data_IF_975401268807
#
_entry.id   IF_975401268807
#
_cell.length_a   1.000
_cell.length_b   1.000
_cell.length_c   1.000
_cell.angle_alpha   90.00
_cell.angle_beta   90.00
_cell.angle_gamma   90.00
#
_symmetry.space_group_name_H-M   'P 1'
#
loop_
_entity.id
_entity.type
_entity.pdbx_description
1 polymer ?
#
# COMPACT_ATOMS: atom_id res chain seq x y z
N UNK A 1 -18.42 -7.77 -31.17
CA UNK A 1 -17.65 -7.60 -30.46
C UNK A 1 -17.24 -5.98 -29.92
N UNK A 2 -18.24 -5.93 -28.46
CA UNK A 2 -18.25 -4.48 -27.95
C UNK A 2 -17.11 -4.11 -27.63
N UNK A 3 -16.37 -3.13 -28.79
CA UNK A 3 -15.08 -2.39 -27.78
C UNK A 3 -15.56 -1.61 -26.91
N UNK A 4 -15.40 -2.21 -25.91
CA UNK A 4 -16.18 -1.22 -24.35
C UNK A 4 -14.32 0.24 -24.63
N UNK A 5 -15.00 1.46 -25.48
CA UNK A 5 -14.53 2.52 -25.05
C UNK A 5 -14.50 3.28 -24.04
N UNK A 6 -13.81 3.29 -22.76
CA UNK A 6 -14.03 4.18 -21.70
C UNK A 6 -14.24 5.49 -22.03
N UNK A 7 -15.50 6.36 -21.23
CA UNK A 7 -15.18 7.63 -21.49
C UNK A 7 -13.78 8.11 -21.30
N UNK A 8 -13.60 9.75 -21.47
CA UNK A 8 -12.90 10.16 -20.83
C UNK A 8 -12.70 10.07 -18.86
N UNK A 9 -13.67 10.58 -18.24
CA UNK A 9 -13.78 10.97 -16.97
C UNK A 9 -13.60 9.15 -16.69
N UNK A 10 -14.25 7.60 -17.02
CA UNK A 10 -13.80 6.76 -16.37
C UNK A 10 -12.09 6.67 -16.43
N UNK A 11 -11.60 6.67 -17.83
CA UNK A 11 -10.01 6.83 -17.65
C UNK A 11 -9.69 7.51 -17.02
N UNK A 12 -9.75 9.21 -16.43
CA UNK A 12 -9.33 9.74 -14.99
C UNK A 12 -9.56 8.99 -13.84
N UNK A 13 -11.01 8.20 -13.36
CA UNK A 13 -10.77 7.67 -12.63
C UNK A 13 -9.74 6.35 -12.67
N UNK A 14 -9.67 5.28 -13.46
CA UNK A 14 -8.80 4.66 -13.22
C UNK A 14 -7.67 4.52 -13.00
N UNK A 15 -7.10 5.93 -13.67
CA UNK A 15 -5.97 6.90 -13.52
C UNK A 15 -5.24 6.88 -12.03
N UNK A 16 -6.24 7.60 -11.27
CA UNK A 16 -6.47 8.21 -10.25
C UNK A 16 -6.57 7.08 -8.90
N UNK A 17 -7.32 6.27 -9.35
CA UNK A 17 -7.46 4.46 -8.37
C UNK A 17 -6.10 3.94 -8.19
N UNK A 18 -5.57 3.83 -9.45
CA UNK A 18 -4.01 2.71 -9.75
C UNK A 18 -2.97 4.01 -8.82
N UNK A 19 -3.50 5.07 -8.49
CA UNK A 19 -2.29 5.85 -8.05
C UNK A 19 -2.31 5.60 -6.51
N UNK A 20 -3.51 5.48 -6.36
CA UNK A 20 -3.46 5.28 -4.72
C UNK A 20 -4.48 3.54 -4.35
N UNK A 21 -3.21 2.68 -5.09
CA UNK A 21 -3.22 1.08 -4.50
C UNK A 21 -2.96 1.20 -3.36
N UNK A 22 -3.40 0.43 -2.03
CA UNK A 22 -3.18 0.49 -0.66
C UNK A 22 -1.67 -0.49 -0.59
N UNK A 23 -1.51 -1.34 -1.27
CA UNK A 23 -0.14 -2.45 -1.07
C UNK A 23 0.86 -1.42 -1.71
N UNK A 24 0.96 -0.30 -2.76
CA UNK A 24 1.81 0.67 -2.64
C UNK A 24 2.15 1.81 -1.76
N UNK A 25 1.18 1.77 -1.36
CA UNK A 25 1.21 2.82 0.41
C UNK A 25 1.48 2.13 1.23
N UNK A 26 1.21 1.11 1.52
CA UNK A 26 1.71 -0.05 2.15
C UNK A 26 3.13 -0.24 2.57
N UNK A 27 3.53 -0.74 0.79
CA UNK A 27 4.91 -0.90 0.86
C UNK A 27 5.89 0.06 0.99
N UNK A 28 5.66 1.37 1.00
CA UNK A 28 6.45 2.63 1.18
C UNK A 28 6.45 2.75 2.04
N UNK A 29 5.26 3.09 3.19
CA UNK A 29 5.44 3.08 4.73
C UNK A 29 6.73 1.81 5.12
N UNK A 30 6.16 0.66 5.33
CA UNK A 30 6.85 -0.66 5.36
C UNK A 30 8.61 -0.23 5.14
N UNK A 31 8.98 0.64 3.84
CA UNK A 31 10.53 0.65 3.62
C UNK A 31 10.72 1.97 4.06
N UNK A 32 9.80 3.11 4.62
CA UNK A 32 10.50 4.68 4.93
C UNK A 32 10.90 3.76 6.64
N UNK A 33 9.70 2.88 7.37
CA UNK A 33 9.80 2.49 8.64
C UNK A 33 10.87 1.58 9.12
N UNK A 34 11.00 0.92 7.67
CA UNK A 34 12.27 -0.32 7.84
C UNK A 34 13.64 0.44 7.50
N UNK A 35 13.50 1.34 7.26
CA UNK A 35 14.88 2.24 6.88
C UNK A 35 14.94 2.83 8.47
N UNK A 36 14.06 3.48 8.64
CA UNK A 36 14.40 4.40 10.14
C UNK A 36 15.12 3.63 11.34
N UNK A 37 14.10 2.43 11.46
CA UNK A 37 14.31 1.14 12.35
C UNK A 37 15.96 0.69 12.26
N UNK A 38 16.38 -0.09 10.69
CA UNK A 38 17.33 -0.28 10.63
C UNK A 38 18.55 0.81 10.62
N UNK A 39 18.29 2.28 10.53
CA UNK A 39 19.51 2.61 10.36
C UNK A 39 19.57 3.24 12.34
N UNK A 40 18.63 3.17 12.89
CA UNK A 40 18.40 2.81 14.17
C UNK A 40 19.69 2.04 14.67
N UNK A 41 18.79 0.66 14.85
CA UNK A 41 19.71 -0.17 14.86
C UNK A 41 20.60 -0.10 14.14
N UNK A 42 22.07 -0.32 13.29
CA UNK A 42 23.04 -0.32 12.91
C UNK A 42 23.89 0.77 13.38
N UNK A 43 23.22 2.01 13.78
CA UNK A 43 23.58 3.08 14.51
C UNK A 43 24.25 2.25 15.84
N UNK A 44 23.55 1.63 16.85
CA UNK A 44 23.27 1.32 18.08
C UNK A 44 23.65 -0.37 18.28
N UNK A 45 24.27 -0.61 16.90
CA UNK A 45 24.55 -2.46 17.26
C UNK A 45 25.82 -2.65 17.99
N UNK A 46 26.51 -1.92 18.09
CA UNK A 46 27.84 -1.62 19.12
C UNK A 46 27.58 -1.63 20.30
N UNK A 47 26.48 -0.84 21.15
CA UNK A 47 25.83 -0.21 22.34
C UNK A 47 25.71 -1.61 23.36
N UNK A 48 26.71 -1.59 24.24
CA UNK A 48 26.56 -2.62 25.06
C UNK A 48 25.31 -2.84 25.89
N UNK A 49 25.09 -1.51 26.26
CA UNK A 49 23.73 -0.88 27.11
C UNK A 49 22.26 -1.37 26.35
N UNK A 50 22.42 -0.88 24.72
CA UNK A 50 21.00 -1.84 24.51
C UNK A 50 21.32 -3.32 23.92
N UNK A 51 22.40 -3.66 23.55
CA UNK A 51 22.48 -5.28 23.79
C UNK A 51 22.23 -5.83 25.35
N UNK A 52 21.97 -5.61 26.30
CA UNK A 52 22.09 -5.92 27.02
C UNK A 52 20.72 -6.11 27.30
N UNK A 53 19.76 -4.92 26.82
CA UNK A 53 18.15 -4.80 27.38
C UNK A 53 17.51 -5.87 26.14
N UNK A 54 18.12 -6.46 25.01
CA UNK A 54 17.63 -7.11 24.51
C UNK A 54 18.11 -8.64 24.22
N UNK A 55 19.07 -8.77 25.51
CA UNK A 55 19.25 -10.42 25.35
C UNK A 55 20.69 -10.51 24.34
N UNK A 56 21.15 -9.74 24.07
CA UNK A 56 22.64 -9.73 23.19
C UNK A 56 21.88 -9.67 21.58
N UNK A 57 20.63 -9.20 21.27
CA UNK A 57 19.92 -9.13 19.90
C UNK A 57 19.88 -7.89 19.61
N UNK A 58 20.46 -7.53 18.56
CA UNK A 58 20.10 -6.09 17.70
C UNK A 58 19.01 -6.06 16.98
N UNK A 59 17.60 -6.04 17.83
CA UNK A 59 16.51 -6.25 17.77
C UNK A 59 15.79 -5.32 16.59
N UNK A 60 16.67 -3.87 16.65
CA UNK A 60 16.40 -2.87 15.46
C UNK A 60 16.79 -3.28 14.57
N UNK A 61 17.69 -3.87 14.06
CA UNK A 61 18.37 -4.13 13.02
C UNK A 61 17.20 -5.40 12.20
N UNK A 62 17.40 -6.19 12.63
CA UNK A 62 16.51 -7.64 12.45
C UNK A 62 14.93 -7.05 12.14
N UNK A 63 14.12 -6.22 13.15
CA UNK A 63 12.88 -5.67 12.76
C UNK A 63 13.02 -4.51 11.33
N UNK A 64 13.70 -3.70 11.16
CA UNK A 64 14.12 -3.06 10.10
C UNK A 64 14.51 -3.88 8.95
N UNK A 65 15.58 -4.59 8.77
CA UNK A 65 15.59 -5.51 7.98
C UNK A 65 14.45 -6.10 7.55
N UNK A 66 13.36 -7.08 8.41
CA UNK A 66 12.04 -7.67 8.22
C UNK A 66 11.25 -6.85 7.63
N UNK A 67 10.90 -5.70 8.22
CA UNK A 67 10.15 -4.06 7.49
C UNK A 67 10.70 -4.22 5.59
N UNK A 68 11.64 -3.95 5.34
CA UNK A 68 12.28 -3.53 4.33
C UNK A 68 12.17 -4.85 3.18
N UNK A 69 12.10 -6.24 3.98
CA UNK A 69 12.13 -7.30 2.68
C UNK A 69 10.26 -7.59 2.48
N UNK A 70 9.52 -7.56 3.53
CA UNK A 70 8.06 -7.14 3.46
C UNK A 70 7.90 -6.05 2.68
N UNK A 71 8.31 -4.88 2.67
CA UNK A 71 7.66 -3.70 2.05
C UNK A 71 8.21 -3.81 0.38
N UNK A 72 9.22 -4.73 -0.02
CA UNK A 72 9.80 -5.07 -1.25
C UNK A 72 9.05 -6.40 -1.66
N UNK A 73 8.56 -7.29 -0.87
CA UNK A 73 6.96 -7.75 -1.49
C UNK A 73 6.06 -7.60 -1.83
N UNK A 74 5.80 -6.32 -1.33
CA UNK A 74 4.19 -5.28 -1.33
C UNK A 74 4.41 -4.85 -3.18
N UNK A 75 5.89 -4.37 -3.05
CA UNK A 75 6.23 -3.71 -4.34
C UNK A 75 5.89 -4.50 -6.19
N UNK A 76 6.71 -5.80 -5.18
CA UNK A 76 6.95 -7.16 -6.23
C UNK A 76 5.17 -7.74 -6.85
N UNK A 77 4.46 -7.57 -5.39
CA UNK A 77 3.12 -8.41 -5.68
C UNK A 77 2.14 -7.14 -6.11
N UNK A 78 2.51 -6.00 -6.14
CA UNK A 78 1.67 -4.67 -6.76
C UNK A 78 1.88 -4.46 -8.34
N UNK A 79 3.63 -5.07 -8.76
CA UNK A 79 3.69 -4.88 -10.16
C UNK A 79 3.14 -6.25 -10.81
N UNK A 80 2.71 -7.26 -10.02
CA UNK A 80 2.48 -8.63 -10.50
C UNK A 80 0.72 -8.52 -10.46
N UNK A 81 0.02 -7.94 -9.98
CA UNK A 81 -1.43 -8.00 -9.58
C UNK A 81 -2.03 -6.66 -9.58
N UNK A 82 -1.97 -6.00 -11.03
CA UNK A 82 -2.40 -5.17 -10.83
C UNK A 82 -4.15 -4.92 -11.04
N UNK A 83 -4.58 -3.60 -10.57
CA UNK A 83 -6.23 -4.02 -10.18
C UNK A 83 -6.80 -3.79 -12.02
N UNK A 84 -7.72 -4.54 -11.99
CA UNK A 84 -8.36 -4.62 -13.78
C UNK A 84 -9.38 -2.96 -13.56
N UNK A 85 -9.09 -2.41 -14.62
CA UNK A 85 -9.97 -1.32 -15.06
C UNK A 85 -11.24 -1.30 -15.10
N UNK A 86 -11.51 -2.59 -15.25
CA UNK A 86 -13.20 -3.05 -15.19
C UNK A 86 -13.73 -3.04 -13.86
N UNK A 87 -13.26 -3.34 -12.80
CA UNK A 87 -13.55 -3.50 -11.45
C UNK A 87 -13.71 -2.52 -10.93
N UNK A 88 -12.81 -1.18 -11.14
CA UNK A 88 -12.27 -0.09 -10.86
C UNK A 88 -13.47 0.76 -11.05
N UNK A 89 -14.41 0.70 -12.63
CA UNK A 89 -15.46 1.05 -13.01
C UNK A 89 -16.82 1.29 -12.66
N UNK A 90 -16.81 -0.85 -12.11
CA UNK A 90 -18.14 -1.08 -11.62
C UNK A 90 -18.27 -0.48 -10.46
N UNK A 91 -17.03 -0.51 -9.70
CA UNK A 91 -17.04 0.00 -8.00
C UNK A 91 -17.47 1.50 -8.17
N UNK A 92 -17.15 2.11 -9.00
CA UNK A 92 -17.32 3.31 -8.76
C UNK A 92 -19.44 3.82 -9.12
N UNK A 93 -19.93 2.75 -10.42
CA UNK A 93 -20.85 2.91 -10.90
C UNK A 93 -21.92 2.24 -9.45
N UNK A 94 -21.33 1.15 -8.87
CA UNK A 94 -22.07 1.14 -7.54
C UNK A 94 -22.15 1.69 -6.36
N UNK A 95 -21.27 2.77 -6.28
CA UNK A 95 -21.29 3.98 -5.62
C UNK A 95 -22.07 4.60 -6.08
N UNK A 96 -22.09 5.02 -6.93
CA UNK A 96 -23.63 6.60 -7.60
C UNK A 96 -24.57 5.79 -7.50
N UNK A 97 -24.89 4.60 -7.72
CA UNK A 97 -26.20 3.89 -7.61
C UNK A 97 -26.44 4.21 -6.36
N UNK A 98 -26.09 3.32 -5.14
CA UNK A 98 -26.25 3.56 -4.01
C UNK A 98 -26.61 5.33 -3.57
N UNK A 99 -25.86 6.33 -3.76
CA UNK A 99 -25.93 7.20 -3.30
C UNK A 99 -27.31 7.68 -3.72
N UNK A 100 -27.69 7.42 -5.08
CA UNK A 100 -28.72 8.09 -5.94
C UNK A 100 -30.00 7.18 -5.33
N UNK A 101 -29.99 5.86 -4.63
CA UNK A 101 -30.99 5.03 -3.62
C UNK A 101 -31.07 5.76 -3.05
N UNK A 102 -30.16 6.51 -2.07
CA UNK A 102 -30.11 7.14 -0.57
C UNK A 102 -30.65 8.11 -0.71
N UNK A 103 -30.43 9.18 -1.75
CA UNK A 103 -31.09 10.69 -1.64
C UNK A 103 -32.31 10.21 -2.32
N UNK A 104 -33.13 8.90 -2.85
CA UNK A 104 -34.44 9.22 -3.32
C UNK A 104 -35.26 8.30 -1.67
N UNK A 105 -34.47 8.04 -1.00
CA UNK A 105 -35.46 7.79 0.21
C UNK A 105 -35.70 8.89 1.20
N UNK A 106 -34.81 9.92 0.93
CA UNK A 106 -35.15 10.93 1.91
C UNK A 106 -35.79 11.94 1.30
N UNK A 107 -36.05 12.18 -0.10
CA UNK A 107 -37.58 12.63 -0.23
C UNK A 107 -38.66 11.96 -0.43
#
# INVERSE_FOLDING_TARGET
>A
MSEKNLTSEQEALVKSTRRFDLRRILGALFVVYGLIVGITGFVTVGSTDELERTGGIAINLWTGGAMLVVGILFFVWDRLSPVPAEDIVKSDEQVEAERAEGEAKVD
#
